data_IF_887444524889
#
_entry.id   IF_887444524889
#
_cell.length_a   1.000
_cell.length_b   1.000
_cell.length_c   1.000
_cell.angle_alpha   90.00
_cell.angle_beta   90.00
_cell.angle_gamma   90.00
#
_symmetry.space_group_name_H-M   'P 1'
#
loop_
_entity.id
_entity.type
_entity.pdbx_description
1 polymer ?
#
# COMPACT_ATOMS: atom_id res chain seq x y z
N UNK A 1 26.92 15.28 11.55
CA UNK A 1 26.04 14.52 11.91
C UNK A 1 26.61 12.71 11.64
N UNK A 2 26.30 11.75 11.76
CA UNK A 2 26.47 10.18 11.76
C UNK A 2 25.61 10.11 10.31
N UNK A 3 26.18 9.68 9.41
CA UNK A 3 24.82 8.78 8.37
C UNK A 3 24.95 7.61 9.14
N UNK A 4 23.44 6.89 8.79
CA UNK A 4 23.04 5.51 9.47
C UNK A 4 22.59 5.02 7.96
N UNK A 5 23.27 4.18 7.79
CA UNK A 5 22.46 3.27 6.50
C UNK A 5 21.24 2.01 7.37
N UNK A 6 20.13 1.75 6.50
CA UNK A 6 19.38 0.93 7.19
C UNK A 6 19.46 -0.40 6.54
N UNK A 7 19.13 -1.57 6.59
CA UNK A 7 18.90 -2.55 5.42
C UNK A 7 17.67 -3.50 6.28
N UNK A 8 17.06 -4.23 5.10
CA UNK A 8 15.62 -4.65 5.18
C UNK A 8 15.66 -5.98 5.29
N UNK A 9 15.71 -6.76 6.54
CA UNK A 9 16.26 -8.47 6.95
C UNK A 9 15.16 -9.00 6.59
N UNK A 10 13.62 -8.39 6.30
CA UNK A 10 12.57 -9.03 6.18
C UNK A 10 11.74 -7.96 5.35
N UNK A 11 10.58 -8.88 4.96
CA UNK A 11 8.85 -7.39 4.25
C UNK A 11 8.87 -6.37 5.51
N UNK A 12 8.85 -5.64 5.54
CA UNK A 12 8.84 -4.55 6.31
C UNK A 12 7.27 -3.62 5.45
N UNK A 13 6.30 -3.46 6.34
CA UNK A 13 5.03 -2.89 5.89
C UNK A 13 4.89 -1.36 7.26
N UNK A 14 5.16 -0.63 6.74
CA UNK A 14 4.60 0.78 7.29
C UNK A 14 3.43 1.50 6.91
N UNK A 15 2.12 1.46 7.55
CA UNK A 15 1.16 1.87 6.76
C UNK A 15 0.73 3.53 6.61
N UNK A 16 0.27 3.95 5.76
CA UNK A 16 0.11 5.06 5.39
C UNK A 16 -1.24 5.45 6.72
N UNK A 17 -2.15 4.32 7.15
CA UNK A 17 -3.51 4.47 6.96
C UNK A 17 -4.78 4.22 6.56
N UNK A 18 -4.38 3.76 5.00
CA UNK A 18 -5.73 4.04 3.93
C UNK A 18 -5.73 2.32 3.53
N UNK A 19 -6.80 2.28 3.04
CA UNK A 19 -7.37 0.95 2.46
C UNK A 19 -7.77 0.95 0.89
N UNK A 20 -6.81 0.29 0.36
CA UNK A 20 -7.36 0.02 -1.04
C UNK A 20 -8.41 -1.14 -1.60
N UNK A 21 -9.21 -0.62 -1.93
CA UNK A 21 -9.95 -1.35 -2.60
C UNK A 21 -9.74 -2.24 -3.86
N UNK A 22 -9.95 -3.78 -4.09
CA UNK A 22 -10.01 -4.60 -5.23
C UNK A 22 -11.21 -4.15 -6.25
N UNK A 23 -10.61 -4.15 -7.60
CA UNK A 23 -11.34 -3.39 -8.58
C UNK A 23 -11.99 -2.34 -8.35
N UNK A 24 -11.71 -1.25 -7.42
CA UNK A 24 -12.28 -0.02 -7.35
C UNK A 24 -10.25 1.03 -7.45
N UNK A 25 -9.66 1.02 -6.28
CA UNK A 25 -8.38 1.29 -6.05
C UNK A 25 -7.30 0.79 -6.81
N UNK A 26 -7.47 -0.64 -6.39
CA UNK A 26 -6.45 -1.08 -7.56
C UNK A 26 -6.83 -1.69 -8.53
N UNK A 27 -6.23 -2.78 -9.26
CA UNK A 27 -6.62 -3.89 -10.19
C UNK A 27 -5.80 -4.84 -10.21
N UNK A 28 -5.83 -5.91 -10.30
CA UNK A 28 -4.62 -7.09 -10.20
C UNK A 28 -4.30 -7.73 -11.83
N UNK A 29 -3.31 -7.54 -12.28
CA UNK A 29 -3.48 -8.37 -13.85
C UNK A 29 -2.35 -9.64 -13.54
N UNK A 30 -2.57 -10.04 -14.37
CA UNK A 30 -1.60 -12.07 -14.29
C UNK A 30 -0.94 -11.84 -15.94
N UNK A 31 -0.04 -11.52 -15.77
CA UNK A 31 1.49 -11.86 -17.06
C UNK A 31 2.11 -13.27 -17.26
N UNK A 32 1.61 -14.28 -17.47
CA UNK A 32 1.49 -15.62 -17.56
C UNK A 32 2.11 -16.46 -15.81
N UNK A 33 2.98 -16.33 -15.48
CA UNK A 33 3.49 -16.87 -14.02
C UNK A 33 3.20 -15.51 -13.07
N UNK A 34 3.38 -14.13 -13.63
CA UNK A 34 3.58 -13.25 -13.09
C UNK A 34 2.42 -12.37 -12.36
N UNK A 35 2.16 -11.80 -11.44
CA UNK A 35 1.01 -11.09 -10.84
C UNK A 35 1.69 -9.62 -10.46
N UNK A 36 0.39 -8.83 -11.11
CA UNK A 36 0.77 -7.37 -10.57
C UNK A 36 -0.51 -6.63 -10.04
N UNK A 37 0.18 -5.74 -9.10
CA UNK A 37 -0.98 -4.96 -8.56
C UNK A 37 -1.39 -3.21 -9.21
N UNK A 38 -1.82 -3.12 -9.98
CA UNK A 38 -1.90 -1.62 -10.34
C UNK A 38 -2.95 -0.56 -9.47
N UNK A 39 -2.17 0.56 -8.84
CA UNK A 39 -3.27 1.39 -8.25
C UNK A 39 -3.38 2.43 -9.36
N UNK A 40 -4.54 1.90 -9.23
CA UNK A 40 -5.56 3.30 -9.96
C UNK A 40 -4.96 4.80 -9.54
N UNK A 41 -5.43 5.82 -10.52
CA UNK A 41 -5.35 7.16 -10.83
C UNK A 41 -6.54 7.83 -11.50
N UNK A 42 -7.20 8.44 -10.43
CA UNK A 42 -8.53 9.07 -11.04
C UNK A 42 -8.62 9.78 -11.86
N UNK A 43 -7.52 10.49 -12.52
CA UNK A 43 -7.31 11.78 -13.13
C UNK A 43 -7.60 10.61 -14.55
N UNK A 44 -6.33 9.91 -14.63
CA UNK A 44 -6.17 9.04 -15.91
C UNK A 44 -7.09 8.37 -16.55
N UNK A 45 -8.20 7.44 -14.90
CA UNK A 45 -9.06 7.28 -15.40
C UNK A 45 -10.18 8.29 -16.43
N UNK A 46 -10.81 9.06 -15.75
CA UNK A 46 -10.91 10.38 -16.33
C UNK A 46 -10.37 10.76 -17.55
N UNK A 47 -9.49 10.94 -17.69
CA UNK A 47 -9.10 11.50 -19.35
C UNK A 47 -9.60 9.89 -20.21
N UNK A 48 -9.31 8.77 -19.32
CA UNK A 48 -9.69 7.12 -20.42
C UNK A 48 -11.51 7.77 -21.21
N UNK A 49 -12.11 7.78 -20.07
CA UNK A 49 -13.22 7.83 -20.06
C UNK A 49 -14.15 8.66 -20.74
N UNK A 50 -13.21 9.84 -20.45
CA UNK A 50 -13.87 11.21 -21.25
C UNK A 50 -15.22 11.64 -19.54
N UNK A 51 -15.00 13.12 -19.65
CA UNK A 51 -15.98 14.03 -18.53
C UNK A 51 -17.17 13.74 -18.64
N UNK A 52 -17.93 13.52 -20.03
CA UNK A 52 -19.21 13.31 -20.44
C UNK A 52 -19.77 12.08 -19.61
N UNK A 53 -18.77 10.48 -19.26
CA UNK A 53 -19.44 10.22 -18.97
C UNK A 53 -18.92 9.77 -16.93
N UNK A 54 -18.72 10.33 -16.36
CA UNK A 54 -18.58 10.48 -15.40
C UNK A 54 -20.01 9.47 -14.46
N UNK A 55 -21.26 9.87 -14.97
CA UNK A 55 -22.57 9.15 -14.10
C UNK A 55 -22.51 8.19 -14.67
N UNK A 56 -21.79 7.55 -15.61
CA UNK A 56 -21.60 6.39 -16.22
C UNK A 56 -20.45 5.59 -15.25
N UNK A 57 -19.60 6.24 -14.89
CA UNK A 57 -18.70 5.74 -13.68
C UNK A 57 -19.20 5.72 -12.19
N UNK A 58 -20.06 7.13 -11.95
CA UNK A 58 -20.81 6.57 -10.86
C UNK A 58 -21.85 5.34 -10.79
N UNK A 59 -22.34 5.17 -12.09
CA UNK A 59 -22.96 4.19 -11.79
C UNK A 59 -22.27 2.52 -11.62
N UNK A 60 -20.67 2.91 -12.30
CA UNK A 60 -20.88 1.15 -12.15
C UNK A 60 -19.60 1.03 -10.95
N UNK A 61 -19.80 1.98 -9.94
CA UNK A 61 -19.03 1.81 -8.66
C UNK A 61 -19.92 1.21 -7.80
N UNK A 62 -21.69 2.04 -8.13
CA UNK A 62 -22.89 1.49 -7.48
C UNK A 62 -22.90 0.14 -7.68
N UNK A 63 -23.13 -0.35 -8.76
CA UNK A 63 -22.73 -1.21 -9.59
C UNK A 63 -22.09 -2.74 -8.94
N UNK A 64 -20.86 -2.14 -7.90
CA UNK A 64 -19.52 -3.25 -7.88
C UNK A 64 -18.70 -3.58 -9.46
N UNK A 65 -18.94 -2.96 -10.41
CA UNK A 65 -18.44 -2.95 -11.88
C UNK A 65 -16.79 -2.81 -11.47
N UNK A 66 -16.01 -3.97 -11.50
CA UNK A 66 -14.56 -3.21 -12.22
C UNK A 66 -14.25 -2.29 -13.08
N UNK A 67 -13.47 -1.50 -12.39
CA UNK A 67 -12.17 -0.33 -12.96
C UNK A 67 -12.02 -1.07 -14.11
N UNK A 68 -11.81 -2.42 -14.54
CA UNK A 68 -11.13 -3.00 -15.63
C UNK A 68 -12.30 -2.79 -16.90
N UNK A 69 -13.83 -3.26 -16.09
CA UNK A 69 -14.49 -3.45 -16.86
C UNK A 69 -14.96 -1.77 -17.64
N UNK A 70 -15.01 -1.00 -16.75
CA UNK A 70 -15.51 0.29 -16.82
C UNK A 70 -14.27 0.37 -18.09
N UNK A 71 -13.33 1.06 -17.57
CA UNK A 71 -12.19 1.50 -18.56
C UNK A 71 -12.71 0.82 -20.03
N UNK A 72 -12.10 -0.37 -20.73
CA UNK A 72 -12.70 -1.24 -21.48
C UNK A 72 -13.71 -0.96 -22.43
N UNK A 73 -15.00 -0.53 -21.68
CA UNK A 73 -16.01 0.29 -22.09
C UNK A 73 -15.49 1.34 -23.20
N UNK A 74 -14.76 2.12 -22.55
CA UNK A 74 -14.39 3.51 -23.64
C UNK A 74 -13.45 3.86 -24.01
N UNK A 75 -12.33 2.59 -23.23
CA UNK A 75 -10.87 2.81 -24.00
C UNK A 75 -10.39 1.65 -23.92
N UNK A 76 -10.91 0.86 -25.19
CA UNK A 76 -10.92 -1.10 -25.60
C UNK A 76 -9.66 -1.50 -25.57
N UNK A 77 -8.27 -0.47 -26.24
CA UNK A 77 -7.20 -0.67 -26.45
C UNK A 77 -6.22 -0.43 -24.98
N UNK A 78 -6.79 -0.13 -23.86
CA UNK A 78 -5.84 0.63 -22.67
C UNK A 78 -5.62 -0.86 -21.80
N UNK A 79 -4.85 -0.79 -20.93
CA UNK A 79 -3.94 -1.43 -20.41
C UNK A 79 -4.36 -1.16 -19.20
N UNK A 80 -3.86 -1.40 -17.86
CA UNK A 80 -4.21 -0.98 -16.18
C UNK A 80 -3.15 -0.25 -16.20
N UNK A 81 -2.06 -0.38 -16.53
CA UNK A 81 -0.32 0.73 -16.81
C UNK A 81 -1.46 1.88 -17.11
N UNK A 82 -2.39 2.36 -18.11
CA UNK A 82 -2.35 3.46 -18.73
C UNK A 82 -3.43 4.24 -17.78
N UNK A 83 -3.51 3.91 -16.55
CA UNK A 83 -4.35 4.32 -16.16
C UNK A 83 -4.31 4.21 -14.34
N UNK A 84 -2.89 3.71 -14.12
CA UNK A 84 -2.25 3.90 -12.72
C UNK A 84 -1.09 4.47 -12.59
N UNK A 85 -0.98 5.10 -11.14
CA UNK A 85 0.00 5.70 -10.77
C UNK A 85 1.30 5.27 -10.54
N UNK A 86 1.26 3.60 -10.03
CA UNK A 86 2.32 2.52 -9.53
C UNK A 86 1.65 1.63 -10.07
N UNK A 87 2.91 0.42 -9.78
CA UNK A 87 3.20 -0.85 -10.40
C UNK A 87 3.63 -1.78 -9.03
N UNK A 88 2.74 -2.36 -8.67
CA UNK A 88 3.59 -3.53 -7.46
C UNK A 88 3.28 -4.86 -7.79
N UNK A 89 5.13 -5.47 -8.01
CA UNK A 89 4.91 -7.14 -8.12
C UNK A 89 4.08 -8.34 -7.35
N UNK A 90 3.12 -8.34 -7.15
CA UNK A 90 2.31 -9.60 -6.47
C UNK A 90 2.42 -10.60 -6.12
N UNK A 91 3.17 -11.34 -4.81
CA UNK A 91 3.53 -12.41 -4.46
C UNK A 91 2.31 -13.34 -3.83
N UNK A 92 1.20 -12.16 -3.67
CA UNK A 92 -0.27 -13.16 -3.34
C UNK A 92 -0.74 -14.34 -4.32
N UNK A 93 -1.26 -15.56 -4.27
CA UNK A 93 -1.61 -16.62 -5.03
C UNK A 93 -2.49 -15.86 -5.80
N UNK A 94 -3.83 -15.76 -5.08
CA UNK A 94 -4.88 -15.24 -5.47
C UNK A 94 -5.78 -14.22 -4.58
N UNK A 95 -5.62 -13.06 -5.30
CA UNK A 95 -6.23 -11.88 -4.54
C UNK A 95 -7.63 -12.05 -5.11
N UNK A 96 -8.77 -12.02 -4.25
CA UNK A 96 -10.12 -12.05 -4.15
C UNK A 96 -10.61 -10.78 -4.98
N UNK A 97 -12.15 -10.31 -4.94
CA UNK A 97 -12.76 -9.23 -5.50
C UNK A 97 -12.58 -8.24 -4.27
N UNK A 98 -13.10 -8.85 -3.44
CA UNK A 98 -13.83 -8.24 -1.96
C UNK A 98 -12.24 -7.60 -1.41
N UNK A 99 -11.28 -8.15 -1.23
CA UNK A 99 -9.51 -8.40 -0.81
C UNK A 99 -9.33 -6.76 -1.10
N UNK A 100 -8.44 -6.40 0.69
CA UNK A 100 -8.39 -4.82 0.49
C UNK A 100 -6.65 -5.02 0.98
N UNK A 101 -5.78 -4.12 0.22
CA UNK A 101 -4.75 -3.77 0.35
C UNK A 101 -3.93 -2.63 1.09
N UNK A 102 -3.67 -2.83 2.54
CA UNK A 102 -3.09 -2.41 3.28
C UNK A 102 -2.17 -1.25 2.57
N UNK A 103 -2.14 0.42 2.06
CA UNK A 103 -1.25 0.99 1.50
C UNK A 103 -0.26 1.67 2.93
N UNK A 104 0.81 1.60 2.37
CA UNK A 104 2.48 1.65 3.00
C UNK A 104 2.74 3.56 2.62
N UNK A 105 3.06 4.18 3.83
CA UNK A 105 3.40 5.18 3.57
C UNK A 105 3.94 5.65 2.67
N UNK A 106 3.98 6.81 1.63
CA UNK A 106 4.89 7.45 0.45
C UNK A 106 4.48 9.25 1.33
N UNK A 107 6.25 9.40 0.47
CA UNK A 107 5.95 10.89 0.50
C UNK A 107 5.48 11.36 0.15
N UNK A 108 5.46 13.05 -0.23
CA UNK A 108 4.73 14.07 -0.85
C UNK A 108 4.90 13.58 -2.56
N UNK A 109 5.99 12.72 -2.94
CA UNK A 109 6.69 12.65 -4.50
C UNK A 109 5.58 10.99 -4.96
N UNK A 110 4.98 10.61 -3.54
CA UNK A 110 4.85 8.90 -4.03
C UNK A 110 5.45 8.21 -3.70
N UNK A 111 6.60 8.27 -3.37
CA UNK A 111 8.13 7.38 -2.62
C UNK A 111 7.81 6.59 -1.67
N UNK A 112 7.78 5.60 -1.46
CA UNK A 112 7.48 4.80 -0.09
C UNK A 112 8.85 4.94 0.53
N UNK A 113 8.68 5.16 2.13
CA UNK A 113 9.96 5.79 2.76
C UNK A 113 9.61 4.94 4.59
N UNK A 114 10.19 4.93 5.24
CA UNK A 114 10.13 4.98 6.62
C UNK A 114 10.46 6.20 7.52
N UNK A 115 9.45 6.46 8.24
CA UNK A 115 9.70 7.74 9.00
C UNK A 115 10.05 7.97 10.16
N UNK A 116 10.87 8.44 10.10
CA UNK A 116 11.78 8.84 11.56
C UNK A 116 10.93 8.50 12.90
N UNK A 117 9.78 8.94 12.94
CA UNK A 117 8.65 8.10 13.74
C UNK A 117 8.55 7.11 14.17
N UNK A 118 8.70 6.32 13.22
CA UNK A 118 8.75 4.44 13.44
C UNK A 118 9.95 3.70 13.44
N UNK A 119 11.01 4.48 13.16
CA UNK A 119 12.46 4.09 13.76
C UNK A 119 12.34 4.78 15.71
N UNK A 120 12.11 5.87 15.80
CA UNK A 120 12.07 6.41 17.16
C UNK A 120 11.24 5.57 17.91
N UNK A 121 10.05 4.96 17.54
CA UNK A 121 9.20 4.17 18.32
C UNK A 121 10.23 2.43 18.49
N UNK A 122 10.85 2.14 17.46
CA UNK A 122 11.51 1.22 17.74
C UNK A 122 12.57 1.05 18.40
N UNK A 123 13.55 2.37 18.68
CA UNK A 123 14.54 2.23 19.31
C UNK A 123 13.93 2.82 20.46
N UNK A 124 12.91 3.53 20.91
CA UNK A 124 12.44 4.10 22.10
C UNK A 124 12.30 2.71 23.08
N UNK A 125 11.46 1.86 22.50
CA UNK A 125 10.91 0.48 23.07
C UNK A 125 12.09 -0.66 23.28
N UNK A 126 13.37 -0.83 22.32
CA UNK A 126 13.98 -1.45 22.62
C UNK A 126 15.49 -0.67 24.33
N UNK A 127 15.22 0.61 24.45
CA UNK A 127 15.36 1.34 25.82
C UNK A 127 15.06 1.16 26.51
N UNK A 128 13.52 1.13 26.63
CA UNK A 128 12.62 1.04 27.40
C UNK A 128 12.66 -0.36 27.98
N UNK A 129 12.87 -1.28 27.67
CA UNK A 129 12.95 -2.92 27.60
C UNK A 129 14.41 -2.67 28.61
N UNK A 130 15.40 -2.26 27.83
CA UNK A 130 16.77 -2.53 28.73
C UNK A 130 16.87 -1.65 30.34
N UNK A 131 16.04 -0.68 30.04
CA UNK A 131 15.99 -0.07 31.97
C UNK A 131 15.27 -1.02 32.12
N UNK A 132 14.11 -1.56 32.22
CA UNK A 132 13.04 -2.18 33.02
C UNK A 132 13.80 -3.72 33.51
N UNK A 133 15.35 -4.40 32.46
CA UNK A 133 15.53 -5.29 33.23
C UNK A 133 16.78 -5.10 34.26
N UNK A 134 17.47 -3.90 33.72
CA UNK A 134 18.22 -3.41 35.05
C UNK A 134 17.83 -3.17 36.21
N UNK A 135 16.80 -2.35 36.13
CA UNK A 135 15.51 -2.25 37.45
C UNK A 135 15.08 -3.33 37.90
N UNK A 136 14.41 -4.14 37.27
CA UNK A 136 14.52 -5.76 37.83
C UNK A 136 15.54 -6.73 38.53
N UNK A 137 16.69 -6.30 38.27
CA UNK A 137 18.06 -7.10 38.72
C UNK A 137 18.36 -6.35 39.57
N UNK A 138 18.29 -4.91 40.06
CA UNK A 138 18.38 -4.51 41.43
C UNK A 138 17.50 -4.68 42.02
N UNK A 139 16.20 -4.97 42.15
CA UNK A 139 15.18 -5.55 43.14
C UNK A 139 15.49 -6.49 43.62
N UNK A 140 15.71 -7.50 42.83
CA UNK A 140 15.83 -9.07 43.03
C UNK A 140 17.53 -9.14 44.13
N UNK A 141 18.69 -8.14 43.63
CA UNK A 141 19.80 -7.89 44.60
C UNK A 141 19.74 -7.46 45.74
N UNK A 142 18.42 -6.53 45.77
CA UNK A 142 17.46 -5.82 46.94
C UNK A 142 17.16 -7.24 48.08
N UNK A 143 16.38 -7.79 47.51
CA UNK A 143 15.19 -8.42 48.17
C UNK A 143 15.94 -10.22 48.66
N UNK A 144 16.80 -10.10 48.29
CA UNK A 144 17.70 -11.22 48.42
C UNK A 144 18.55 -10.84 50.03
#
# INVERSE_FOLDING_TARGET
>A
MSKIIIETLSPIHIGSGDLLQNNTDFVVSKHGKESYIYVTEEAKILELIGSEHIDNWLLSIEKKESTVDLVKRYAPKSSPADYSQRQISSYAADIKANETLKEAIHNGQGLPYIPGSSIKGAIRTAILTSLVDIIQDREDKIIQ
#
